data_IF_724125495510
#
_entry.id   IF_724125495510
#
_cell.length_a   1.000
_cell.length_b   1.000
_cell.length_c   1.000
_cell.angle_alpha   90.00
_cell.angle_beta   90.00
_cell.angle_gamma   90.00
#
_symmetry.space_group_name_H-M   'P 1'
#
loop_
_entity.id
_entity.type
_entity.pdbx_description
1 polymer ?
#
# COMPACT_ATOMS: atom_id res chain seq x y z
N UNK A 1 9.54 15.12 19.02
CA UNK A 1 10.28 14.52 17.74
C UNK A 1 8.97 13.58 17.72
N UNK A 2 9.46 13.91 16.07
CA UNK A 2 8.73 12.28 15.35
C UNK A 2 9.07 10.70 15.47
N UNK A 3 7.89 10.35 14.79
CA UNK A 3 8.46 8.46 15.19
C UNK A 3 9.33 8.28 13.38
N UNK A 4 9.49 9.39 12.91
CA UNK A 4 10.80 9.13 11.74
C UNK A 4 12.39 9.84 12.64
N UNK A 5 11.94 10.59 13.72
CA UNK A 5 13.28 11.05 13.94
C UNK A 5 14.17 10.30 15.22
N UNK A 6 13.21 9.84 15.63
CA UNK A 6 13.46 8.35 17.01
C UNK A 6 13.87 7.35 15.82
N UNK A 7 13.30 6.99 14.81
CA UNK A 7 13.93 5.81 13.93
C UNK A 7 15.26 6.22 13.35
N UNK A 8 15.62 7.24 12.45
CA UNK A 8 16.76 7.80 12.32
C UNK A 8 17.73 8.03 13.32
N UNK A 9 17.39 7.95 14.64
CA UNK A 9 18.37 8.29 15.84
C UNK A 9 18.62 6.48 15.97
N UNK A 10 17.76 5.53 15.91
CA UNK A 10 17.90 4.31 16.31
C UNK A 10 19.15 3.80 14.91
N UNK A 11 18.64 4.34 13.76
CA UNK A 11 19.52 4.14 12.63
C UNK A 11 20.94 4.13 12.31
N UNK A 12 21.06 5.78 13.27
CA UNK A 12 22.61 6.13 13.15
C UNK A 12 23.38 5.58 14.75
N UNK A 13 22.99 5.64 15.74
CA UNK A 13 23.19 5.02 17.11
C UNK A 13 23.23 3.35 17.09
N UNK A 14 22.28 2.88 16.81
CA UNK A 14 21.87 1.38 17.01
C UNK A 14 21.70 0.25 15.57
N UNK A 15 22.95 1.03 15.07
CA UNK A 15 23.14 0.19 13.51
C UNK A 15 22.55 -1.08 12.81
N UNK A 16 23.37 -1.63 13.99
CA UNK A 16 23.12 -3.25 13.55
C UNK A 16 21.55 -4.34 14.29
N UNK A 17 21.12 -3.25 15.16
CA UNK A 17 19.76 -3.74 15.98
C UNK A 17 18.60 -2.73 14.14
N UNK A 18 18.99 -1.72 14.11
CA UNK A 18 18.70 -1.30 13.40
C UNK A 18 18.31 -2.29 11.65
N UNK A 19 19.29 -3.04 11.50
CA UNK A 19 19.36 -3.64 10.29
C UNK A 19 18.13 -4.94 10.17
N UNK A 20 18.34 -5.37 11.92
CA UNK A 20 17.90 -6.59 12.23
C UNK A 20 16.30 -5.92 12.17
N UNK A 21 15.62 -5.00 12.16
CA UNK A 21 14.57 -4.68 12.93
C UNK A 21 13.98 -3.95 11.35
N UNK A 22 14.78 -3.75 10.40
CA UNK A 22 14.07 -3.58 8.76
C UNK A 22 14.67 -5.21 8.17
N UNK A 23 14.52 -5.86 8.45
CA UNK A 23 14.29 -7.61 8.10
C UNK A 23 13.15 -7.87 8.73
N UNK A 24 12.68 -7.76 9.99
CA UNK A 24 11.15 -8.09 10.61
C UNK A 24 10.42 -7.66 10.33
N UNK A 25 10.27 -6.02 10.13
CA UNK A 25 9.04 -5.53 9.86
C UNK A 25 8.91 -5.05 8.27
N UNK A 26 9.96 -5.76 6.95
CA UNK A 26 9.95 -5.96 5.66
C UNK A 26 9.87 -4.39 5.43
N UNK A 27 9.56 -3.68 5.81
CA UNK A 27 9.39 -1.82 5.47
C UNK A 27 9.44 -1.15 6.32
N UNK A 28 10.46 -0.02 6.38
CA UNK A 28 10.41 1.38 6.88
C UNK A 28 9.11 1.98 7.42
N UNK A 29 8.44 1.78 6.35
CA UNK A 29 6.96 2.60 7.04
C UNK A 29 6.21 1.43 7.53
N UNK A 30 6.51 0.50 7.79
CA UNK A 30 6.11 -0.25 9.16
C UNK A 30 6.33 0.06 10.37
N UNK A 31 7.72 -0.12 10.47
CA UNK A 31 8.28 0.78 11.61
C UNK A 31 7.75 2.08 12.10
N UNK A 32 7.73 3.18 11.62
CA UNK A 32 7.48 4.48 11.31
C UNK A 32 5.70 4.42 12.09
N UNK A 33 5.28 3.42 11.25
CA UNK A 33 3.62 3.23 11.95
C UNK A 33 3.31 2.55 13.22
N UNK A 34 4.68 1.42 13.88
CA UNK A 34 4.61 1.29 14.94
C UNK A 34 5.12 1.88 15.92
N UNK A 35 6.34 2.89 15.29
CA UNK A 35 6.66 3.70 16.29
C UNK A 35 5.49 5.51 16.86
N UNK A 36 4.47 5.67 15.91
CA UNK A 36 3.42 6.54 16.35
C UNK A 36 2.99 5.90 17.40
N UNK A 37 2.90 4.71 17.88
CA UNK A 37 2.13 3.97 19.13
C UNK A 37 3.11 4.40 20.24
N UNK A 38 4.21 4.85 19.93
CA UNK A 38 4.97 4.66 21.43
C UNK A 38 5.30 6.16 21.97
N UNK A 39 4.92 5.97 23.44
CA UNK A 39 4.62 7.21 24.33
C UNK A 39 5.72 7.96 24.15
N UNK A 40 6.83 7.52 24.22
CA UNK A 40 8.09 7.81 24.33
C UNK A 40 9.03 9.02 23.18
N UNK A 41 8.50 9.21 22.07
CA UNK A 41 8.77 9.36 20.99
C UNK A 41 8.80 11.04 20.93
N UNK A 42 8.76 11.68 21.70
CA UNK A 42 9.02 13.46 22.28
C UNK A 42 9.97 13.02 22.86
N UNK A 43 10.80 12.13 23.83
CA UNK A 43 11.77 12.71 24.58
C UNK A 43 13.05 12.66 23.86
N UNK A 44 14.19 12.55 24.20
CA UNK A 44 15.59 13.26 23.54
C UNK A 44 16.16 11.67 23.50
N UNK A 45 16.22 12.03 22.01
CA UNK A 45 16.91 10.63 21.41
C UNK A 45 18.51 10.86 20.63
N UNK A 46 18.92 11.96 21.08
CA UNK A 46 19.90 12.92 20.33
C UNK A 46 21.26 12.95 21.32
N UNK A 47 21.81 13.69 20.37
CA UNK A 47 23.13 13.99 20.74
C UNK A 47 22.95 15.55 22.09
N UNK A 48 23.78 15.04 23.20
CA UNK A 48 23.39 16.32 23.75
C UNK A 48 24.77 17.63 23.45
N UNK A 49 23.86 18.47 23.35
CA UNK A 49 24.39 19.54 22.49
C UNK A 49 26.14 19.75 21.81
N UNK A 50 26.11 19.15 20.82
CA UNK A 50 27.71 19.08 20.74
C UNK A 50 27.86 18.55 19.09
N UNK A 51 28.98 19.01 18.56
CA UNK A 51 29.40 18.29 17.17
C UNK A 51 29.50 16.77 16.52
N UNK A 52 28.55 16.58 15.47
CA UNK A 52 28.03 15.39 14.80
C UNK A 52 29.21 14.39 15.20
N UNK A 53 29.21 12.87 15.93
CA UNK A 53 30.34 12.20 16.61
C UNK A 53 30.74 11.96 18.07
N UNK A 54 29.73 13.16 18.81
CA UNK A 54 30.03 13.10 20.38
C UNK A 54 29.53 12.32 20.97
N UNK A 55 30.01 12.34 22.12
CA UNK A 55 28.83 10.88 23.21
C UNK A 55 27.71 10.94 23.60
N UNK A 56 27.18 9.90 23.33
CA UNK A 56 25.75 9.65 23.08
C UNK A 56 24.93 10.41 24.72
N UNK A 57 24.12 11.15 24.77
CA UNK A 57 23.49 11.65 26.18
C UNK A 57 22.81 9.85 26.70
N UNK A 58 23.56 9.59 28.19
CA UNK A 58 23.07 8.41 28.80
C UNK A 58 21.38 8.30 28.74
N UNK A 59 20.31 9.83 28.72
CA UNK A 59 19.34 9.91 28.44
C UNK A 59 18.68 9.32 27.46
N UNK A 60 19.70 9.86 26.27
CA UNK A 60 19.52 9.55 25.00
C UNK A 60 19.56 7.67 24.31
N UNK A 61 20.79 7.13 25.42
CA UNK A 61 20.72 5.91 25.48
C UNK A 61 19.40 4.92 25.99
N UNK A 62 19.23 5.25 26.98
CA UNK A 62 17.94 5.01 27.65
C UNK A 62 16.96 4.57 26.83
N UNK A 63 16.27 6.31 26.40
CA UNK A 63 15.37 6.28 25.24
C UNK A 63 15.46 5.56 24.16
N UNK A 64 16.73 5.43 23.65
CA UNK A 64 16.83 4.31 22.03
C UNK A 64 16.26 2.94 22.72
N UNK A 65 17.13 2.60 23.97
CA UNK A 65 16.67 1.28 24.37
C UNK A 65 15.37 0.70 24.27
N UNK A 66 14.43 2.06 25.22
CA UNK A 66 13.30 1.87 25.39
C UNK A 66 12.17 1.44 23.68
N UNK A 67 12.72 2.79 22.63
CA UNK A 67 12.28 2.48 21.71
C UNK A 67 12.14 1.30 20.97
N UNK A 68 13.42 1.02 21.21
CA UNK A 68 14.06 -0.48 20.25
C UNK A 68 12.95 -1.75 21.03
N UNK A 69 13.11 -1.53 22.45
CA UNK A 69 12.18 -2.52 23.29
C UNK A 69 10.76 -2.75 22.70
N UNK A 70 10.24 -1.60 22.18
CA UNK A 70 8.40 -0.88 21.84
C UNK A 70 8.47 -1.71 20.78
N UNK A 71 9.55 -1.71 19.65
CA UNK A 71 9.46 -2.52 18.31
C UNK A 71 9.89 -3.93 18.92
N UNK A 72 10.35 -4.29 19.35
CA UNK A 72 10.54 -6.01 19.59
C UNK A 72 9.13 -6.76 20.30
N UNK A 73 8.87 -5.77 20.94
CA UNK A 73 7.25 -6.23 21.74
C UNK A 73 6.15 -6.43 20.48
N UNK A 74 6.43 -5.13 19.78
CA UNK A 74 5.01 -5.49 18.82
C UNK A 74 5.65 -5.57 17.44
N UNK A 75 6.57 -6.16 17.07
CA UNK A 75 7.10 -6.89 16.04
C UNK A 75 6.01 -7.84 15.44
N UNK A 76 5.77 -7.29 13.71
CA UNK A 76 4.88 -8.43 13.29
C UNK A 76 5.56 -9.89 13.35
N UNK A 77 4.67 -10.97 13.76
CA UNK A 77 4.84 -12.40 13.04
C UNK A 77 5.11 -12.57 12.25
N UNK A 78 5.79 -12.82 11.51
CA UNK A 78 6.15 -13.90 9.88
C UNK A 78 4.63 -14.61 9.29
N UNK A 79 3.61 -14.62 10.30
CA UNK A 79 2.47 -15.76 9.84
C UNK A 79 1.80 -14.51 9.51
N UNK A 80 1.77 -13.48 10.05
CA UNK A 80 0.59 -12.73 10.24
C UNK A 80 0.71 -11.92 8.93
N UNK A 81 1.89 -11.40 8.61
CA UNK A 81 2.01 -10.92 7.28
C UNK A 81 1.92 -11.11 6.04
N UNK A 82 2.45 -12.63 6.13
CA UNK A 82 2.32 -13.64 4.75
C UNK A 82 1.08 -13.79 4.66
N UNK A 83 0.11 -13.99 6.16
CA UNK A 83 -1.70 -13.64 5.42
C UNK A 83 -2.07 -13.31 5.07
N UNK A 84 -1.43 -11.53 5.59
CA UNK A 84 -1.94 -10.33 5.02
C UNK A 84 -2.08 -10.07 3.36
N UNK A 85 -0.65 -10.92 2.99
CA UNK A 85 0.05 -10.34 1.56
C UNK A 85 -1.04 -11.59 0.55
N UNK A 86 -0.97 -12.88 1.47
CA UNK A 86 -1.77 -13.91 0.38
C UNK A 86 -3.15 -13.10 0.24
N UNK A 87 -4.05 -12.50 1.19
CA UNK A 87 -5.16 -11.94 1.56
C UNK A 87 -5.45 -10.82 0.17
N UNK A 88 -4.61 -10.26 0.44
CA UNK A 88 -4.48 -8.87 -0.36
C UNK A 88 -4.37 -9.32 -2.45
N UNK A 89 -3.44 -10.32 -2.40
CA UNK A 89 -3.20 -11.07 -3.69
C UNK A 89 -4.41 -11.93 -3.81
N UNK A 90 -5.17 -12.16 -3.12
CA UNK A 90 -5.98 -13.34 -3.40
C UNK A 90 -7.36 -12.11 -3.81
N UNK A 91 -7.42 -10.67 -3.25
CA UNK A 91 -8.58 -9.90 -3.61
C UNK A 91 -8.40 -9.23 -4.74
N UNK A 92 -6.62 -8.82 -5.34
CA UNK A 92 -6.70 -8.35 -6.03
C UNK A 92 -6.66 -9.37 -7.72
N UNK A 93 -6.85 -10.72 -7.34
CA UNK A 93 -7.08 -11.39 -8.36
C UNK A 93 -8.77 -11.46 -8.44
N UNK A 94 -9.70 -11.65 -7.68
CA UNK A 94 -10.98 -11.66 -7.36
C UNK A 94 -11.54 -10.25 -8.42
N UNK A 95 -10.47 -9.11 -8.30
CA UNK A 95 -11.08 -8.03 -8.62
C UNK A 95 -10.97 -8.26 -10.09
N UNK A 96 -9.52 -8.83 -10.82
CA UNK A 96 -9.44 -8.50 -11.72
C UNK A 96 -10.29 -9.57 -12.79
N UNK A 97 -10.48 -11.08 -12.03
CA UNK A 97 -11.70 -11.75 -12.86
C UNK A 97 -12.82 -10.81 -12.91
N UNK A 98 -13.16 -10.14 -11.77
CA UNK A 98 -15.12 -9.39 -12.00
C UNK A 98 -14.68 -8.44 -12.96
N UNK A 99 -13.21 -7.53 -13.04
CA UNK A 99 -13.39 -6.89 -14.77
C UNK A 99 -13.40 -7.95 -15.73
N UNK A 100 -12.75 -8.51 -15.82
CA UNK A 100 -12.76 -9.26 -17.04
C UNK A 100 -13.93 -10.24 -17.96
N UNK A 101 -14.63 -10.53 -16.18
CA UNK A 101 -16.19 -10.81 -16.69
C UNK A 101 -17.09 -9.41 -17.22
N UNK A 102 -16.77 -8.24 -16.67
CA UNK A 102 -17.47 -7.15 -17.21
C UNK A 102 -17.21 -6.49 -18.57
N UNK A 103 -16.04 -6.64 -18.82
CA UNK A 103 -15.24 -6.34 -20.18
C UNK A 103 -15.56 -7.40 -21.67
N UNK A 104 -15.74 -8.79 -20.56
CA UNK A 104 -16.61 -9.52 -21.90
C UNK A 104 -18.44 -9.12 -22.29
N UNK A 105 -19.03 -9.05 -21.02
CA UNK A 105 -20.32 -8.54 -21.91
C UNK A 105 -20.09 -7.71 -22.63
N UNK A 106 -19.68 -6.70 -22.47
CA UNK A 106 -19.47 -5.55 -23.17
C UNK A 106 -18.93 -6.27 -24.87
N UNK A 107 -17.59 -6.91 -24.88
CA UNK A 107 -17.15 -7.49 -26.29
C UNK A 107 -18.39 -8.63 -26.89
N UNK A 108 -19.00 -9.30 -25.88
CA UNK A 108 -20.09 -10.18 -26.50
C UNK A 108 -21.32 -9.50 -26.71
N UNK A 109 -21.58 -7.95 -26.40
CA UNK A 109 -23.27 -7.64 -26.99
C UNK A 109 -23.03 -6.41 -27.83
N UNK A 110 -23.56 -6.68 -29.14
CA UNK A 110 -23.59 -5.51 -30.49
C UNK A 110 -24.62 -4.58 -30.07
N UNK A 111 -25.77 -4.55 -29.22
CA UNK A 111 -26.50 -3.80 -28.57
C UNK A 111 -26.19 -2.85 -27.50
N UNK A 112 -25.78 -1.59 -27.92
CA UNK A 112 -25.01 -0.66 -26.99
C UNK A 112 -26.19 -0.31 -26.03
N UNK A 113 -27.30 0.14 -26.50
CA UNK A 113 -28.44 0.25 -25.47
C UNK A 113 -28.77 -0.87 -24.55
N UNK A 114 -28.25 -1.81 -24.53
CA UNK A 114 -28.41 -3.06 -23.28
C UNK A 114 -27.36 -2.98 -22.59
N UNK A 115 -25.93 -2.80 -22.76
CA UNK A 115 -24.95 -3.16 -22.08
C UNK A 115 -25.31 -2.21 -20.48
N UNK A 116 -25.73 -1.35 -20.50
CA UNK A 116 -25.70 -0.66 -19.25
C UNK A 116 -26.53 -0.89 -17.83
N UNK A 117 -27.73 -2.13 -18.80
CA UNK A 117 -28.38 -2.92 -17.87
C UNK A 117 -27.43 -4.07 -17.46
N UNK A 118 -27.32 -4.60 -18.40
CA UNK A 118 -26.44 -6.10 -18.59
C UNK A 118 -25.36 -5.98 -17.18
N UNK A 119 -24.13 -5.14 -16.96
CA UNK A 119 -23.39 -4.48 -16.51
C UNK A 119 -23.95 -4.23 -14.91
N UNK A 120 -24.62 -3.54 -14.48
CA UNK A 120 -25.60 -3.45 -13.72
C UNK A 120 -26.41 -4.93 -13.14
N UNK A 121 -26.43 -5.27 -13.70
CA UNK A 121 -27.31 -6.53 -13.06
C UNK A 121 -26.17 -7.62 -12.78
N UNK A 122 -24.98 -7.82 -13.63
CA UNK A 122 -23.92 -8.29 -13.25
C UNK A 122 -22.98 -7.86 -11.74
N UNK A 123 -22.71 -6.57 -12.27
CA UNK A 123 -22.17 -6.45 -10.80
C UNK A 123 -22.74 -6.35 -9.66
N UNK A 124 -23.86 -6.46 -10.01
CA UNK A 124 -25.07 -6.97 -8.51
C UNK A 124 -24.85 -8.46 -8.50
N UNK A 125 -24.66 -9.09 -9.30
CA UNK A 125 -24.86 -10.34 -8.86
C UNK A 125 -23.02 -11.08 -8.47
N UNK A 126 -21.98 -10.48 -8.67
CA UNK A 126 -20.94 -10.40 -8.29
C UNK A 126 -20.54 -9.89 -6.72
N UNK A 127 -21.43 -9.41 -6.21
CA UNK A 127 -21.29 -8.78 -5.09
C UNK A 127 -20.55 -7.81 -5.03
N UNK A 128 -20.18 -6.96 -5.90
CA UNK A 128 -18.80 -6.08 -5.88
C UNK A 128 -19.26 -4.79 -5.03
N UNK A 129 -18.71 -5.02 -3.79
CA UNK A 129 -19.00 -3.80 -2.77
C UNK A 129 -17.83 -2.72 -2.49
N UNK A 130 -17.10 -2.90 -3.67
CA UNK A 130 -16.48 -1.79 -3.88
C UNK A 130 -16.28 -1.68 -5.46
N UNK A 131 -17.24 -0.41 -6.30
CA UNK A 131 -17.09 -0.57 -7.24
C UNK A 131 -16.19 0.07 -8.47
N UNK A 132 -14.98 0.37 -8.23
CA UNK A 132 -14.09 1.72 -8.76
C UNK A 132 -12.58 1.47 -9.05
N UNK A 133 -12.06 0.44 -8.62
CA UNK A 133 -10.45 0.00 -8.97
C UNK A 133 -10.66 0.12 -10.56
N UNK A 134 -11.25 -0.56 -10.89
CA UNK A 134 -11.25 -1.19 -12.35
C UNK A 134 -12.54 -0.05 -13.28
N UNK A 135 -13.50 0.61 -13.00
CA UNK A 135 -14.12 1.00 -14.03
C UNK A 135 -13.93 1.71 -14.47
N UNK A 136 -12.56 2.48 -14.79
CA UNK A 136 -11.77 2.64 -15.88
C UNK A 136 -11.53 2.01 -17.13
N UNK A 137 -11.05 0.75 -17.06
CA UNK A 137 -10.98 -0.03 -17.92
C UNK A 137 -12.04 -0.97 -18.56
N UNK A 138 -13.13 -1.30 -17.89
CA UNK A 138 -14.79 -1.43 -18.19
C UNK A 138 -15.15 -0.20 -18.83
N UNK A 139 -15.17 1.20 -18.65
CA UNK A 139 -15.73 2.07 -19.43
C UNK A 139 -14.62 2.73 -20.41
N UNK A 140 -13.21 2.25 -20.49
CA UNK A 140 -12.47 2.45 -21.97
C UNK A 140 -12.98 1.20 -22.73
N UNK A 141 -13.47 -0.26 -22.50
CA UNK A 141 -14.00 -1.04 -23.81
C UNK A 141 -14.85 -0.29 -23.98
N UNK A 142 -16.47 -0.51 -22.87
CA UNK A 142 -16.68 0.06 -23.73
C UNK A 142 -16.99 1.66 -24.70
N UNK A 143 -15.94 2.36 -24.31
CA UNK A 143 -16.15 3.52 -25.04
C UNK A 143 -15.52 3.22 -26.71
N UNK A 144 -14.93 2.21 -26.72
CA UNK A 144 -13.97 1.94 -27.82
C UNK A 144 -15.15 1.27 -28.24
N UNK A 145 -15.78 0.24 -28.01
CA UNK A 145 -16.60 -0.81 -28.53
C UNK A 145 -17.57 0.69 -28.99
N UNK A 146 -18.64 1.58 -28.32
CA UNK A 146 -18.94 2.79 -28.95
C UNK A 146 -18.58 3.51 -29.88
N UNK A 147 -16.92 4.01 -30.02
CA UNK A 147 -16.30 4.67 -31.18
C UNK A 147 -16.32 3.71 -32.40
N UNK A 148 -16.08 2.81 -31.76
CA UNK A 148 -15.90 1.64 -33.26
C UNK A 148 -17.35 1.54 -34.15
N UNK A 149 -18.15 1.46 -33.43
CA UNK A 149 -20.27 1.00 -34.00
C UNK A 149 -20.40 2.68 -35.00
N UNK A 150 -19.81 3.79 -34.02
CA UNK A 150 -19.79 4.92 -34.81
C UNK A 150 -19.09 5.86 -36.01
N UNK A 151 -18.23 4.90 -36.32
CA UNK A 151 -17.22 4.82 -37.07
C UNK A 151 -16.10 6.01 -37.31
N UNK A 152 -15.25 6.21 -35.52
CA UNK A 152 -14.93 7.32 -35.06
C UNK A 152 -13.80 6.25 -34.16
N UNK A 153 -13.28 5.51 -34.94
CA UNK A 153 -11.87 4.88 -34.35
C UNK A 153 -10.95 5.79 -34.18
N UNK A 154 -9.93 5.66 -33.00
CA UNK A 154 -8.86 6.75 -32.82
C UNK A 154 -8.10 6.33 -33.62
N UNK A 155 -7.57 8.13 -34.57
CA UNK A 155 -6.54 8.28 -34.99
C UNK A 155 -5.30 7.35 -33.85
N UNK A 156 -4.23 6.29 -34.88
CA UNK A 156 -3.02 6.06 -33.61
C UNK A 156 -2.00 7.25 -33.83
N UNK A 157 -1.75 8.22 -32.22
CA UNK A 157 -0.69 9.12 -32.32
C UNK A 157 0.04 8.53 -32.04
N UNK A 158 0.91 8.16 -33.02
CA UNK A 158 2.47 8.14 -33.19
C UNK A 158 3.05 8.91 -32.32
N UNK A 159 3.39 8.39 -30.91
CA UNK A 159 4.07 9.31 -30.12
C UNK A 159 5.69 8.56 -30.09
N UNK A 160 6.25 9.08 -31.05
CA UNK A 160 8.00 8.76 -31.20
C UNK A 160 8.78 9.41 -29.88
#
# INVERSE_FOLDING_TARGET
MSAITVWSCIQSYRTSKAQELDRIFISHHKIIECLEGYGGKDEYHGHESGPAGGPESPAATINLDKAIAYLERNKPTIAQEEKKTKSMNHLQKKSLSQTDTLIQIINDNDNLGAIPTLLHSKATELKTTQPWYDIRLVWGAFEVKYRKKKGKDPQKTNYK
#
